data_IF_949603181819
#
_entry.id   IF_949603181819
#
_cell.length_a   1.000
_cell.length_b   1.000
_cell.length_c   1.000
_cell.angle_alpha   90.00
_cell.angle_beta   90.00
_cell.angle_gamma   90.00
#
_symmetry.space_group_name_H-M   'P 1'
#
loop_
_entity.id
_entity.type
_entity.pdbx_description
1 polymer ?
#
# COMPACT_ATOMS: atom_id res chain seq x y z
N UNK A 1 -4.60 -10.43 18.93
CA UNK A 1 -4.83 -10.25 17.20
C UNK A 1 -4.08 -11.31 17.20
N UNK A 2 -4.27 -12.20 16.36
CA UNK A 2 -2.97 -13.00 15.58
C UNK A 2 -2.32 -12.75 14.26
N UNK A 3 -0.99 -13.29 14.41
CA UNK A 3 -0.18 -12.96 13.40
C UNK A 3 -0.58 -13.55 11.88
N UNK A 4 -0.16 -12.86 11.20
CA UNK A 4 -0.02 -14.29 9.60
C UNK A 4 -1.15 -15.80 9.52
N UNK A 5 -2.02 -15.71 8.85
CA UNK A 5 -2.72 -16.93 9.27
C UNK A 5 -2.23 -17.96 8.81
N UNK A 6 -1.89 -17.79 7.74
CA UNK A 6 -1.00 -19.32 6.83
C UNK A 6 -0.08 -19.12 5.67
N UNK A 7 1.03 -19.17 5.82
CA UNK A 7 2.31 -19.42 4.47
C UNK A 7 2.67 -20.72 4.26
N UNK A 8 1.82 -20.94 2.96
CA UNK A 8 2.35 -22.21 2.42
C UNK A 8 3.48 -22.08 1.13
N UNK A 9 4.11 -22.89 0.88
CA UNK A 9 5.37 -22.87 0.12
C UNK A 9 5.12 -24.39 -0.50
N UNK A 10 5.03 -24.57 -1.88
CA UNK A 10 4.72 -25.59 -2.30
C UNK A 10 5.83 -25.56 -4.04
N UNK A 11 7.13 -26.91 -3.00
CA UNK A 11 7.64 -27.01 -4.32
C UNK A 11 8.34 -28.47 -4.36
N UNK A 12 8.83 -29.16 -5.40
CA UNK A 12 9.65 -30.77 -5.64
C UNK A 12 10.34 -30.64 -5.30
N UNK A 13 11.32 -29.15 -4.47
CA UNK A 13 12.69 -29.35 -3.95
C UNK A 13 11.95 -28.87 -2.22
N UNK A 14 12.14 -29.75 -1.41
CA UNK A 14 11.13 -29.71 -0.16
C UNK A 14 12.77 -28.57 0.23
N UNK A 15 13.64 -28.69 0.32
CA UNK A 15 14.87 -27.99 1.13
C UNK A 15 14.39 -26.54 0.83
N UNK A 16 14.48 -26.34 -0.38
CA UNK A 16 14.16 -24.72 -1.48
C UNK A 16 13.00 -24.10 -0.87
N UNK A 17 12.01 -24.93 -0.56
CA UNK A 17 11.05 -24.80 0.11
C UNK A 17 10.72 -23.86 0.98
N UNK A 18 11.59 -24.75 1.90
CA UNK A 18 11.72 -24.30 3.68
C UNK A 18 12.63 -23.24 4.04
N UNK A 19 13.74 -23.17 3.09
CA UNK A 19 14.28 -21.84 2.39
C UNK A 19 13.57 -20.35 2.39
N UNK A 20 12.91 -20.83 1.19
CA UNK A 20 11.96 -20.03 0.33
C UNK A 20 10.74 -18.92 1.78
N UNK A 21 10.45 -19.95 2.30
CA UNK A 21 9.49 -19.73 3.28
C UNK A 21 9.96 -18.92 4.36
N UNK A 22 11.25 -19.24 5.18
CA UNK A 22 11.72 -18.49 5.94
C UNK A 22 12.37 -17.01 5.21
N UNK A 23 12.94 -17.06 4.01
CA UNK A 23 13.35 -15.34 3.37
C UNK A 23 11.88 -15.10 3.25
N UNK A 24 10.48 -15.56 2.97
CA UNK A 24 9.62 -14.69 2.92
C UNK A 24 9.36 -14.24 4.42
N UNK A 25 8.88 -14.92 5.68
CA UNK A 25 8.98 -14.74 6.66
C UNK A 25 9.66 -13.24 7.03
N UNK A 26 11.16 -13.42 6.96
CA UNK A 26 12.13 -12.53 7.53
C UNK A 26 12.08 -11.35 6.78
N UNK A 27 11.78 -11.41 5.32
CA UNK A 27 11.28 -10.36 4.76
C UNK A 27 10.03 -9.51 5.23
N UNK A 28 9.14 -10.25 5.23
CA UNK A 28 7.86 -9.11 5.22
C UNK A 28 7.60 -8.94 6.47
N UNK A 29 8.67 -9.71 7.94
CA UNK A 29 8.68 -8.78 8.98
C UNK A 29 9.70 -7.85 9.21
N UNK A 30 10.83 -7.77 8.07
CA UNK A 30 11.72 -6.46 8.21
C UNK A 30 10.74 -5.23 7.43
N UNK A 31 9.97 -5.82 6.65
CA UNK A 31 8.92 -4.37 6.05
C UNK A 31 8.05 -4.18 6.50
N UNK A 32 7.70 -4.35 7.93
CA UNK A 32 6.64 -4.68 8.44
C UNK A 32 4.94 -5.03 7.74
N UNK A 33 5.06 -5.90 7.28
CA UNK A 33 3.95 -6.44 6.28
C UNK A 33 3.40 -7.78 6.87
N UNK A 34 3.92 -8.15 7.86
CA UNK A 34 3.05 -9.19 8.35
C UNK A 34 1.45 -9.23 8.84
N UNK A 35 1.29 -7.82 9.37
CA UNK A 35 0.08 -7.79 9.38
C UNK A 35 -1.38 -7.27 8.59
N UNK A 36 -0.27 -7.24 7.19
CA UNK A 36 -0.73 -6.97 6.21
C UNK A 36 -1.33 -7.89 5.24
N UNK A 37 -0.72 -9.30 5.44
CA UNK A 37 -0.52 -10.53 4.92
C UNK A 37 -1.70 -11.07 5.60
N UNK A 38 -2.98 -11.24 5.21
CA UNK A 38 -3.90 -12.47 5.33
C UNK A 38 -3.44 -14.01 5.62
N UNK A 39 -3.25 -14.28 4.14
CA UNK A 39 -3.02 -15.70 3.99
C UNK A 39 -2.04 -15.63 3.11
N UNK A 40 -0.66 -16.66 2.47
CA UNK A 40 0.16 -16.53 1.55
C UNK A 40 0.02 -18.20 1.07
N UNK A 41 0.13 -18.32 -0.38
CA UNK A 41 0.63 -19.45 -1.25
C UNK A 41 1.68 -19.04 -2.03
N UNK A 42 3.05 -19.80 -1.97
CA UNK A 42 3.65 -19.30 -3.43
C UNK A 42 3.88 -21.06 -4.17
N UNK A 43 4.29 -20.81 -5.30
CA UNK A 43 4.71 -22.43 -5.66
C UNK A 43 6.14 -21.97 -6.19
N UNK A 44 7.15 -22.61 -6.43
CA UNK A 44 8.28 -22.82 -6.91
C UNK A 44 9.01 -23.62 -7.25
N UNK A 45 8.96 -24.12 -8.23
CA UNK A 45 9.64 -25.22 -9.52
C UNK A 45 11.09 -24.69 -9.92
N UNK A 46 12.26 -25.66 -9.55
CA UNK A 46 13.57 -24.99 -10.03
C UNK A 46 14.05 -25.99 -11.39
N UNK A 47 12.69 -27.14 -11.86
CA UNK A 47 13.28 -27.66 -12.81
C UNK A 47 12.19 -27.05 -14.44
N UNK A 48 11.10 -26.51 -13.71
CA UNK A 48 10.88 -25.73 -14.34
C UNK A 48 10.65 -24.04 -13.82
N UNK A 49 11.21 -23.28 -14.10
CA UNK A 49 11.78 -22.17 -13.55
C UNK A 49 10.96 -21.46 -13.10
N UNK A 50 10.16 -21.42 -12.49
CA UNK A 50 8.85 -20.78 -12.29
C UNK A 50 8.37 -20.57 -10.62
N UNK A 51 7.93 -19.35 -10.40
CA UNK A 51 8.08 -18.49 -8.61
C UNK A 51 6.55 -18.23 -9.28
N UNK A 52 5.44 -18.54 -8.42
CA UNK A 52 3.92 -18.14 -8.08
C UNK A 52 3.95 -17.32 -6.95
N UNK A 53 3.86 -16.59 -6.87
CA UNK A 53 3.30 -15.63 -5.48
C UNK A 53 2.22 -15.13 -5.28
N UNK A 54 1.39 -15.63 -4.22
CA UNK A 54 -0.08 -15.47 -4.25
C UNK A 54 -0.82 -15.32 -2.74
N UNK A 55 -1.03 -14.02 -2.71
CA UNK A 55 -1.80 -13.71 -1.09
C UNK A 55 -2.83 -12.96 -1.01
N UNK A 56 -3.93 -13.13 -0.13
CA UNK A 56 -4.31 -11.97 0.48
C UNK A 56 -4.50 -10.63 1.24
N UNK A 57 -4.68 -9.70 0.67
CA UNK A 57 -3.97 -8.41 1.92
C UNK A 57 -5.25 -8.19 3.07
N UNK A 58 -4.86 -7.49 4.23
CA UNK A 58 -5.96 -7.07 5.05
C UNK A 58 -5.27 -5.74 5.21
N UNK A 59 -5.68 -4.52 4.28
CA UNK A 59 -5.46 -3.36 4.05
C UNK A 59 -6.55 -2.79 5.51
N UNK A 60 -5.98 -1.75 6.18
CA UNK A 60 -7.32 -1.70 7.76
C UNK A 60 -6.77 -0.11 7.73
N UNK A 61 -6.39 0.74 6.74
CA UNK A 61 -6.05 2.44 7.24
C UNK A 61 -6.92 2.75 6.00
N UNK A 62 -8.02 3.60 6.02
CA UNK A 62 -8.51 4.37 5.21
C UNK A 62 -7.23 5.59 4.57
N UNK A 63 -7.47 6.15 3.64
CA UNK A 63 -6.98 7.60 3.19
C UNK A 63 -7.19 8.79 4.25
N UNK A 64 -6.03 8.94 4.38
CA UNK A 64 -6.23 10.54 5.80
C UNK A 64 -7.25 12.05 4.54
N UNK A 65 -7.92 12.19 4.68
CA UNK A 65 -7.81 13.32 3.78
C UNK A 65 -7.95 14.90 4.83
N UNK A 66 -7.78 16.03 5.13
CA UNK A 66 -7.70 17.27 5.43
C UNK A 66 -9.04 17.63 6.87
N UNK A 67 -10.43 17.33 5.87
CA UNK A 67 -11.64 16.97 6.95
C UNK A 67 -11.52 16.33 7.85
N UNK A 68 -10.61 15.13 8.39
CA UNK A 68 -10.56 14.03 9.33
C UNK A 68 -9.92 14.76 10.96
N UNK A 69 -9.10 15.39 10.34
CA UNK A 69 -8.34 15.98 11.15
C UNK A 69 -8.08 17.67 11.53
N UNK A 70 -8.93 18.24 10.80
CA UNK A 70 -8.56 19.83 10.62
C UNK A 70 -10.24 20.24 10.39
N UNK A 71 -10.95 21.32 10.72
CA UNK A 71 -11.90 22.37 10.40
C UNK A 71 -11.32 23.31 8.90
N UNK A 72 -11.92 23.30 7.50
CA UNK A 72 -11.33 24.08 6.88
C UNK A 72 -12.53 25.17 6.75
N UNK A 73 -12.43 26.44 7.14
CA UNK A 73 -13.36 27.42 6.84
C UNK A 73 -12.63 28.50 6.10
N UNK A 74 -13.72 29.29 5.43
CA UNK A 74 -13.06 30.83 4.95
C UNK A 74 -13.17 31.95 6.37
N UNK A 75 -11.83 32.45 6.25
CA UNK A 75 -12.36 33.58 7.52
C UNK A 75 -13.09 34.55 7.35
N UNK A 76 -13.39 35.41 6.52
CA UNK A 76 -14.06 36.25 5.82
C UNK A 76 -14.45 36.42 4.23
N UNK A 77 -15.20 36.68 3.90
CA UNK A 77 -15.54 36.94 2.24
C UNK A 77 -14.64 37.83 1.72
N UNK A 78 -14.07 39.10 2.76
CA UNK A 78 -13.46 39.99 1.85
C UNK A 78 -11.86 39.72 1.86
N UNK A 79 -11.84 38.76 2.15
CA UNK A 79 -10.42 37.79 2.83
C UNK A 79 -10.26 37.15 1.71
N UNK A 80 -9.25 37.02 0.83
CA UNK A 80 -9.01 35.88 -0.39
C UNK A 80 -8.20 34.69 0.75
N UNK A 81 -8.75 34.17 1.64
CA UNK A 81 -8.15 33.44 2.66
C UNK A 81 -9.07 32.23 3.44
N UNK A 82 -8.62 31.07 3.49
CA UNK A 82 -8.91 30.32 3.94
C UNK A 82 -8.37 29.53 5.15
N UNK A 83 -8.84 29.43 6.08
CA UNK A 83 -8.30 28.86 7.29
C UNK A 83 -8.57 27.36 7.92
N UNK A 84 -7.55 26.82 8.18
CA UNK A 84 -7.84 25.34 8.67
C UNK A 84 -6.98 25.31 9.67
N UNK A 85 -8.50 24.82 10.96
CA UNK A 85 -8.14 24.77 12.51
C UNK A 85 -7.83 23.48 12.80
N UNK A 86 -6.23 22.93 13.05
CA UNK A 86 -5.87 21.44 13.25
C UNK A 86 -6.70 21.06 14.86
N UNK A 87 -7.34 19.99 14.61
CA UNK A 87 -7.86 18.80 15.79
C UNK A 87 -6.70 17.99 16.08
N UNK A 88 -6.02 17.54 15.36
CA UNK A 88 -4.91 16.63 15.48
C UNK A 88 -3.78 17.12 14.74
N UNK A 89 -2.24 17.38 15.58
CA UNK A 89 -1.40 17.61 15.18
C UNK A 89 0.03 16.31 14.00
N UNK A 90 -1.01 14.99 14.33
CA UNK A 90 -0.19 13.87 13.48
C UNK A 90 0.58 14.22 12.30
N UNK A 91 -0.74 14.83 11.43
CA UNK A 91 -0.24 14.68 10.22
C UNK A 91 0.21 16.39 9.40
N UNK A 92 0.77 16.98 10.58
CA UNK A 92 1.05 18.51 10.11
C UNK A 92 2.21 18.60 9.68
N UNK A 93 3.17 17.30 9.27
CA UNK A 93 4.61 18.28 8.45
C UNK A 93 3.85 17.66 7.19
N UNK A 94 3.33 16.76 6.81
CA UNK A 94 2.90 15.67 5.35
C UNK A 94 1.81 17.15 4.73
N UNK A 95 0.62 17.66 5.68
CA UNK A 95 0.31 18.38 4.97
C UNK A 95 0.67 19.82 5.06
N UNK A 96 1.79 20.62 5.65
CA UNK A 96 2.22 21.27 5.25
C UNK A 96 3.34 21.42 4.02
N UNK A 97 3.66 20.32 3.55
CA UNK A 97 4.66 20.34 2.36
C UNK A 97 3.39 20.18 1.40
N UNK A 98 2.16 19.52 1.27
CA UNK A 98 1.28 19.31 0.11
C UNK A 98 0.92 20.82 -0.09
N UNK A 99 0.54 21.73 1.23
CA UNK A 99 -0.10 22.79 0.55
C UNK A 99 1.21 23.65 0.33
N UNK A 100 2.20 23.79 0.63
CA UNK A 100 3.63 24.38 -0.06
C UNK A 100 3.73 24.30 -1.87
N UNK A 101 3.36 23.18 -1.75
CA UNK A 101 3.68 22.27 -3.21
C UNK A 101 2.65 23.31 -4.39
N UNK A 102 0.87 23.23 -3.62
CA UNK A 102 0.40 23.65 -3.95
C UNK A 102 -0.07 25.09 -4.50
N UNK A 103 0.49 25.87 -2.98
CA UNK A 103 0.37 27.37 -2.78
C UNK A 103 1.36 28.19 -3.08
N UNK A 104 2.44 27.70 -2.88
CA UNK A 104 3.61 27.95 -2.41
C UNK A 104 3.93 27.98 -1.22
N UNK A 105 5.16 28.23 -0.77
CA UNK A 105 5.38 28.52 0.58
C UNK A 105 5.00 30.28 1.61
N UNK A 106 5.11 30.87 0.30
CA UNK A 106 4.75 32.54 0.35
C UNK A 106 3.06 32.55 1.20
N UNK A 107 2.29 31.49 0.54
CA UNK A 107 0.74 32.12 0.86
C UNK A 107 0.56 31.05 1.62
N UNK A 108 1.32 30.73 2.47
CA UNK A 108 1.11 29.66 3.72
C UNK A 108 1.50 30.01 4.89
N UNK A 109 0.89 31.03 5.83
CA UNK A 109 0.64 30.88 7.15
C UNK A 109 0.61 30.11 8.22
N UNK A 110 1.23 29.92 9.46
CA UNK A 110 1.40 29.40 10.61
C UNK A 110 1.41 30.06 11.92
N UNK A 111 0.22 31.02 12.11
CA UNK A 111 0.37 31.72 13.24
C UNK A 111 0.71 31.09 14.55
N UNK A 112 0.10 29.63 14.64
CA UNK A 112 0.01 28.61 15.73
C UNK A 112 0.01 27.40 15.42
N UNK A 113 0.48 26.95 16.25
CA UNK A 113 0.67 24.99 15.79
C UNK A 113 -0.25 24.66 15.57
N UNK A 114 -1.98 25.26 15.66
CA UNK A 114 -3.01 24.59 15.09
C UNK A 114 -3.46 25.52 14.35
N UNK A 115 -3.22 25.88 13.78
CA UNK A 115 -3.97 27.61 12.83
C UNK A 115 -3.07 27.13 11.81
N UNK A 116 -3.59 27.25 10.51
CA UNK A 116 -3.06 27.71 9.25
C UNK A 116 -4.08 28.57 8.23
N UNK A 117 -3.15 29.41 7.91
CA UNK A 117 -3.82 30.30 7.01
C UNK A 117 -3.48 30.33 5.43
N UNK A 118 -4.48 29.90 4.67
CA UNK A 118 -4.04 30.12 3.13
C UNK A 118 -4.92 30.90 2.25
N UNK A 119 -3.74 31.80 1.80
CA UNK A 119 -4.27 33.16 0.88
C UNK A 119 -4.61 32.37 -0.50
N UNK A 120 -5.45 32.27 -1.37
CA UNK A 120 -5.90 31.86 -2.82
C UNK A 120 -6.73 33.09 -3.02
N UNK A 121 -7.01 33.01 -4.06
CA UNK A 121 -8.17 34.32 -5.24
C UNK A 121 -8.97 33.79 -5.11
N UNK A 122 -9.80 31.61 -4.43
CA UNK A 122 -10.97 31.65 -5.07
C UNK A 122 -11.14 30.78 -3.64
N UNK A 123 -11.51 31.07 -2.47
CA UNK A 123 -11.66 30.86 -1.02
C UNK A 123 -12.53 29.80 -1.01
N UNK A 124 -13.97 30.04 -1.95
CA UNK A 124 -15.32 29.43 -1.21
C UNK A 124 -14.79 27.86 -2.15
N UNK A 125 -14.43 27.90 -3.59
CA UNK A 125 -13.82 26.77 -4.55
C UNK A 125 -12.46 25.78 -3.38
N UNK A 126 -11.87 26.26 -3.02
CA UNK A 126 -10.92 25.99 -2.33
C UNK A 126 -11.18 24.88 -1.13
N UNK A 127 -11.89 25.62 -0.01
CA UNK A 127 -12.59 25.32 1.07
C UNK A 127 -13.41 23.50 0.63
N UNK A 128 -14.58 23.52 -0.34
CA UNK A 128 -14.63 22.13 -0.44
C UNK A 128 -13.65 21.22 -1.23
N UNK A 129 -12.30 21.72 -2.29
CA UNK A 129 -11.23 20.67 -2.19
C UNK A 129 -10.44 20.45 -1.23
N UNK A 130 -10.09 21.47 -0.28
CA UNK A 130 -9.08 21.23 0.35
C UNK A 130 -9.98 20.39 1.84
N UNK A 131 -11.23 20.13 1.73
CA UNK A 131 -11.85 19.20 3.12
C UNK A 131 -11.57 17.91 2.11
N UNK A 132 -12.01 17.61 0.95
CA UNK A 132 -11.25 15.92 0.38
C UNK A 132 -10.12 15.78 -0.04
N UNK A 133 -9.05 16.43 0.46
CA UNK A 133 -7.74 16.41 -0.48
C UNK A 133 -6.62 15.83 0.77
N UNK A 134 -6.50 14.85 -0.04
CA UNK A 134 -5.91 13.48 0.15
C UNK A 134 -4.52 13.64 0.90
N UNK A 135 -4.53 13.72 2.26
CA UNK A 135 -2.66 14.32 3.06
C UNK A 135 -1.44 12.67 2.72
N UNK A 136 -2.44 11.06 3.18
CA UNK A 136 -2.38 10.43 3.45
C UNK A 136 -2.65 8.99 2.46
N UNK A 137 -2.07 8.38 1.80
CA UNK A 137 -2.68 6.92 1.63
C UNK A 137 -2.08 5.71 2.11
N UNK A 138 -2.14 5.63 3.40
CA UNK A 138 -1.20 4.49 4.20
C UNK A 138 -1.27 3.12 3.53
N UNK A 139 -2.46 2.67 2.85
CA UNK A 139 -2.77 1.90 1.50
C UNK A 139 -1.42 1.81 0.54
N UNK A 140 -1.23 2.59 -0.12
CA UNK A 140 -0.86 3.16 -1.45
C UNK A 140 1.08 2.82 -0.81
N UNK A 141 1.44 3.33 0.55
CA UNK A 141 2.72 3.04 1.39
C UNK A 141 2.99 1.39 1.42
N UNK A 142 1.75 1.31 1.96
CA UNK A 142 1.86 -0.83 2.13
C UNK A 142 2.09 -1.42 1.15
N UNK A 143 0.98 -1.42 -0.16
CA UNK A 143 1.23 -1.70 -1.38
C UNK A 143 2.90 -1.55 -2.05
N UNK A 144 3.37 -0.49 -1.93
CA UNK A 144 4.74 -0.05 -2.92
C UNK A 144 6.03 -1.10 -1.41
N UNK A 145 5.62 -1.09 -0.70
CA UNK A 145 6.52 -1.92 0.59
C UNK A 145 6.20 -3.86 -0.12
N UNK A 146 4.81 -3.95 -0.48
CA UNK A 146 4.67 -5.55 -0.66
C UNK A 146 5.23 -5.69 -2.02
N UNK A 147 5.15 -4.45 -3.13
CA UNK A 147 6.24 -4.75 -4.64
C UNK A 147 7.92 -4.62 -3.92
N UNK A 148 8.09 -3.90 -3.08
CA UNK A 148 9.81 -4.07 -2.46
C UNK A 148 9.57 -5.69 -2.23
N UNK A 149 9.03 -6.21 -1.13
CA UNK A 149 9.38 -7.09 -0.80
C UNK A 149 9.02 -8.27 -1.53
N UNK A 150 7.99 -8.39 -2.48
CA UNK A 150 7.89 -9.77 -3.47
C UNK A 150 9.10 -9.86 -4.94
N UNK A 151 9.07 -8.40 -5.35
CA UNK A 151 9.70 -7.87 -6.90
C UNK A 151 11.45 -8.31 -6.61
N UNK A 152 12.11 -7.23 -5.23
CA UNK A 152 13.25 -7.26 -5.11
C UNK A 152 13.94 -7.64 -4.51
N UNK A 153 13.10 -8.57 -3.34
CA UNK A 153 13.77 -9.46 -2.26
C UNK A 153 13.69 -11.18 -2.31
N UNK A 154 12.02 -11.24 -2.48
CA UNK A 154 12.10 -12.74 -2.53
C UNK A 154 12.15 -13.40 -3.85
N UNK A 155 11.37 -12.80 -5.02
CA UNK A 155 11.76 -13.19 -5.89
C UNK A 155 13.17 -13.57 -6.55
N UNK A 156 13.49 -14.70 -7.23
CA UNK A 156 14.72 -15.28 -7.05
C UNK A 156 15.75 -14.02 -8.66
N UNK A 157 16.49 -13.87 -8.81
CA UNK A 157 16.94 -12.91 -9.61
C UNK A 157 16.91 -12.90 -10.53
N UNK A 158 17.43 -14.07 -10.87
CA UNK A 158 17.03 -14.23 -12.44
C UNK A 158 15.83 -14.77 -13.10
N UNK A 159 14.59 -14.32 -12.45
CA UNK A 159 13.17 -14.43 -12.49
C UNK A 159 12.85 -13.02 -12.95
N UNK A 160 13.42 -12.53 -14.20
CA UNK A 160 13.33 -11.16 -14.67
C UNK A 160 11.65 -10.94 -15.25
N UNK A 161 10.86 -12.48 -16.30
CA UNK A 161 9.46 -12.02 -16.76
C UNK A 161 8.76 -12.12 -15.88
N UNK A 162 7.98 -11.11 -15.66
CA UNK A 162 7.39 -10.73 -14.58
C UNK A 162 5.90 -10.74 -15.19
N UNK A 163 4.52 -11.29 -14.67
CA UNK A 163 2.98 -10.89 -14.71
C UNK A 163 2.76 -10.83 -13.20
N UNK A 164 2.10 -9.42 -13.06
CA UNK A 164 1.59 -9.40 -11.87
C UNK A 164 0.09 -8.70 -11.73
N UNK A 165 -0.44 -8.95 -10.66
CA UNK A 165 -1.98 -8.09 -10.65
C UNK A 165 -2.08 -8.04 -8.95
N UNK A 166 -2.26 -6.42 -8.92
CA UNK A 166 -1.93 -6.07 -7.48
C UNK A 166 -3.05 -5.23 -7.41
N UNK A 167 -3.80 -5.54 -6.22
CA UNK A 167 -5.05 -4.54 -5.86
C UNK A 167 -5.09 -4.23 -4.24
N UNK A 168 -6.07 -3.41 -4.09
CA UNK A 168 -6.57 -3.66 -2.68
C UNK A 168 -6.59 -4.97 -1.60
N UNK A 169 -6.86 -6.15 -2.35
CA UNK A 169 -7.28 -7.32 -1.66
C UNK A 169 -6.58 -8.51 -2.09
N UNK A 170 -5.36 -8.44 -2.75
CA UNK A 170 -4.73 -9.09 -2.92
C UNK A 170 -3.56 -8.96 -4.30
N UNK A 171 -2.51 -9.75 -3.97
CA UNK A 171 -1.89 -9.99 -4.91
C UNK A 171 -1.51 -11.19 -5.35
N UNK A 172 -1.11 -11.40 -7.12
CA UNK A 172 -0.54 -12.29 -7.81
C UNK A 172 0.46 -12.20 -8.59
N UNK A 173 1.66 -12.51 -8.58
CA UNK A 173 2.62 -12.16 -8.96
C UNK A 173 3.21 -13.42 -9.53
N UNK A 174 3.70 -13.92 -10.62
CA UNK A 174 3.80 -14.96 -11.71
C UNK A 174 5.43 -14.51 -12.31
N UNK A 175 6.85 -15.49 -11.57
CA UNK A 175 7.85 -14.91 -12.29
C UNK A 175 8.82 -16.06 -13.30
N UNK A 176 8.92 -15.75 -14.23
CA UNK A 176 10.23 -16.91 -14.74
C UNK A 176 11.71 -16.43 -14.95
N UNK A 177 12.61 -17.38 -15.10
CA UNK A 177 13.69 -16.76 -15.99
C UNK A 177 13.36 -16.64 -17.44
N UNK A 178 12.40 -17.64 -17.70
CA UNK A 178 12.40 -17.21 -19.39
C UNK A 178 10.66 -16.81 -19.85
N UNK A 179 10.42 -17.13 -21.39
CA UNK A 179 9.11 -16.50 -21.31
C UNK A 179 8.04 -17.52 -20.69
N UNK A 180 6.95 -16.82 -19.68
CA UNK A 180 6.26 -16.93 -19.21
C UNK A 180 4.89 -17.99 -19.89
N UNK A 181 4.51 -19.22 -19.50
CA UNK A 181 3.65 -19.92 -19.92
C UNK A 181 2.35 -19.67 -19.71
N UNK A 182 1.07 -19.99 -20.36
CA UNK A 182 -0.11 -19.83 -20.00
C UNK A 182 -0.49 -20.59 -18.79
N UNK A 183 -0.25 -21.51 -18.68
CA UNK A 183 -0.70 -22.60 -17.74
C UNK A 183 -0.09 -21.72 -16.13
N UNK A 184 0.55 -21.08 -15.89
CA UNK A 184 1.52 -20.50 -15.05
C UNK A 184 1.00 -19.53 -14.08
N UNK A 185 0.44 -18.90 -15.42
CA UNK A 185 -0.52 -17.29 -15.07
C UNK A 185 -1.81 -17.85 -14.75
N UNK A 186 -2.32 -18.87 -14.95
CA UNK A 186 -3.58 -19.99 -15.25
C UNK A 186 -3.39 -20.45 -13.31
N UNK A 187 -2.19 -21.15 -13.16
CA UNK A 187 -2.09 -21.58 -11.99
C UNK A 187 -2.18 -20.28 -10.45
N UNK A 188 -1.49 -19.20 -10.91
CA UNK A 188 -1.73 -18.02 -9.72
C UNK A 188 -2.82 -17.91 -10.11
N UNK A 189 -3.66 -17.99 -10.69
CA UNK A 189 -5.33 -17.48 -10.51
C UNK A 189 -5.94 -18.44 -9.68
N UNK A 190 -5.41 -19.86 -10.16
CA UNK A 190 -6.19 -20.84 -9.05
C UNK A 190 -5.71 -21.12 -7.84
N UNK A 191 -4.45 -20.78 -7.29
CA UNK A 191 -3.95 -20.08 -6.33
C UNK A 191 -5.07 -19.36 -5.37
N UNK A 192 -5.38 -18.09 -5.95
CA UNK A 192 -6.20 -17.11 -5.79
C UNK A 192 -7.43 -17.39 -5.66
N UNK A 193 -8.02 -18.32 -6.04
CA UNK A 193 -9.31 -18.79 -5.82
C UNK A 193 -8.94 -19.69 -4.76
N UNK A 194 -8.34 -20.16 -4.56
CA UNK A 194 -7.88 -21.37 -3.48
C UNK A 194 -8.52 -20.51 -2.20
N UNK A 195 -7.36 -19.41 -2.09
CA UNK A 195 -7.26 -19.08 -0.55
C UNK A 195 -8.12 -18.46 -0.38
N UNK A 196 -9.12 -18.02 -1.69
CA UNK A 196 -10.66 -16.79 -1.22
C UNK A 196 -11.73 -17.48 -0.65
N UNK A 197 -11.66 -19.37 -1.25
CA UNK A 197 -12.71 -20.24 -0.89
C UNK A 197 -11.94 -20.48 1.32
N UNK A 198 -10.72 -21.08 1.24
CA UNK A 198 -10.45 -21.20 2.35
C UNK A 198 -10.57 -19.81 3.24
N UNK A 199 -10.83 -18.82 2.87
CA UNK A 199 -11.14 -17.78 3.52
C UNK A 199 -12.57 -17.68 4.17
N UNK A 200 -13.62 -18.27 3.20
CA UNK A 200 -14.99 -18.38 3.20
C UNK A 200 -15.53 -19.09 4.42
N UNK A 201 -14.88 -20.37 4.75
CA UNK A 201 -14.82 -21.50 5.33
C UNK A 201 -14.22 -21.23 6.60
N UNK A 202 -13.27 -20.71 6.86
CA UNK A 202 -12.61 -20.45 8.30
C UNK A 202 -13.34 -19.23 9.10
#
# INVERSE_FOLDING_TARGET
MEPLETISVESPDIVGAKTTETLIRDTLADLSLTRVIKRLKVYVDPVEPVFIFTALLRLSSPPVRIKDFSRVEMTDIEKDEVKLELLKETHVVKLLNKLWDRYGKANIDQPDKKVILIQTPEPDKEVELLKELIIEEPQQEVLDRLIDAVALRIIPEGFRVRKHELTKSHIVFVASEDTLKPEWIERGQEMLKSLRREELHA
#
